data_IF_552570191069
#
_entry.id   IF_552570191069
#
_cell.length_a   1.000
_cell.length_b   1.000
_cell.length_c   1.000
_cell.angle_alpha   90.00
_cell.angle_beta   90.00
_cell.angle_gamma   90.00
#
_symmetry.space_group_name_H-M   'P 1'
#
loop_
_entity.id
_entity.type
_entity.pdbx_description
1 polymer ?
#
# COMPACT_ATOMS: atom_id res chain seq x y z
N UNK A 1 -24.05 -3.48 -20.38
CA UNK A 1 -23.90 -2.05 -19.83
C UNK A 1 -23.29 -1.30 -20.66
N UNK A 2 -22.80 -0.32 -20.79
CA UNK A 2 -22.11 0.75 -21.43
C UNK A 2 -20.52 0.37 -21.44
N UNK A 3 -20.02 0.15 -22.83
CA UNK A 3 -18.66 -0.07 -23.36
C UNK A 3 -17.57 1.00 -22.15
N UNK A 4 -17.07 0.42 -21.48
CA UNK A 4 -15.79 1.01 -20.84
C UNK A 4 -14.58 1.41 -21.99
N UNK A 5 -13.97 2.35 -21.77
CA UNK A 5 -12.32 2.44 -22.55
C UNK A 5 -11.39 1.71 -21.25
N UNK A 6 -11.21 1.83 -20.43
CA UNK A 6 -10.58 1.33 -19.40
C UNK A 6 -10.99 0.84 -18.07
N UNK A 7 -11.13 -0.47 -17.62
CA UNK A 7 -11.37 -1.58 -16.39
C UNK A 7 -9.81 -1.70 -15.42
N UNK A 8 -9.98 -1.04 -14.16
CA UNK A 8 -8.84 -1.16 -13.78
C UNK A 8 -9.09 -2.50 -12.68
N UNK A 9 -7.77 -3.28 -12.45
CA UNK A 9 -8.40 -4.48 -11.50
C UNK A 9 -6.97 -3.78 -10.52
N UNK A 10 -7.38 -3.66 -9.26
CA UNK A 10 -6.93 -3.67 -8.23
C UNK A 10 -6.27 -4.84 -7.36
N UNK A 11 -5.18 -5.65 -7.11
CA UNK A 11 -4.67 -6.39 -6.19
C UNK A 11 -4.19 -6.22 -4.96
N UNK A 12 -5.15 -6.44 -4.45
CA UNK A 12 -5.06 -6.28 -2.70
C UNK A 12 -4.72 -7.20 -1.99
N UNK A 13 -4.52 -8.74 -2.64
CA UNK A 13 -4.43 -9.89 -1.71
C UNK A 13 -3.10 -9.97 -0.69
N UNK A 14 -2.29 -9.15 -0.95
CA UNK A 14 -0.82 -9.07 -0.08
C UNK A 14 -1.00 -9.53 0.80
N UNK A 15 -0.77 -10.48 1.70
CA UNK A 15 -0.60 -10.74 3.26
C UNK A 15 0.68 -9.57 3.48
N UNK A 16 1.77 -9.25 3.09
CA UNK A 16 2.37 -8.32 3.90
C UNK A 16 3.35 -9.38 4.82
N UNK A 17 3.88 -10.03 5.06
CA UNK A 17 4.15 -11.08 6.01
C UNK A 17 5.62 -10.05 6.69
N UNK A 18 6.29 -9.30 5.78
CA UNK A 18 7.76 -8.68 6.51
C UNK A 18 7.27 -7.40 7.38
N UNK A 19 5.81 -6.85 7.52
CA UNK A 19 5.84 -5.95 8.44
C UNK A 19 5.20 -6.82 9.54
N UNK A 20 5.45 -7.55 9.90
CA UNK A 20 5.21 -8.44 10.69
C UNK A 20 4.03 -8.11 11.69
N UNK A 21 3.72 -7.81 13.39
CA UNK A 21 2.37 -7.31 13.71
C UNK A 21 1.28 -6.53 13.36
N UNK A 22 1.64 -5.49 12.06
CA UNK A 22 1.10 -4.67 11.52
C UNK A 22 -0.18 -5.14 10.13
N UNK A 23 0.64 -6.72 9.95
CA UNK A 23 -0.23 -7.29 8.96
C UNK A 23 -0.58 -8.75 9.76
N UNK A 24 -0.65 -8.66 10.85
CA UNK A 24 -1.19 -9.98 11.59
C UNK A 24 -3.12 -10.13 11.49
N UNK A 25 -3.93 -8.47 11.27
CA UNK A 25 -4.91 -8.46 11.71
C UNK A 25 -5.46 -7.58 10.56
N UNK A 26 -4.93 -7.36 9.64
CA UNK A 26 -5.16 -6.61 8.32
C UNK A 26 -4.07 -7.29 7.10
N UNK A 27 -4.85 -7.10 6.27
CA UNK A 27 -4.42 -7.25 4.59
C UNK A 27 -3.01 -5.75 4.99
N UNK A 28 -1.99 -5.99 4.01
CA UNK A 28 -1.08 -4.69 3.48
C UNK A 28 -1.81 -3.13 3.50
N UNK A 29 -2.91 -3.58 2.52
CA UNK A 29 -3.38 -2.54 1.60
C UNK A 29 -4.41 -1.58 2.29
N UNK A 30 -4.45 -2.19 3.71
CA UNK A 30 -5.43 -1.14 4.70
C UNK A 30 -4.51 -0.63 5.80
N UNK A 31 -3.08 -1.38 5.59
CA UNK A 31 -2.01 -0.52 7.17
C UNK A 31 -2.58 1.13 6.95
N UNK A 32 -2.31 1.72 8.26
CA UNK A 32 -2.76 3.48 7.88
C UNK A 32 -1.32 4.12 7.46
N UNK A 33 -1.74 4.85 7.04
CA UNK A 33 -0.16 5.75 6.38
C UNK A 33 -0.64 7.04 6.52
N UNK A 34 0.72 8.47 6.73
CA UNK A 34 0.44 9.72 6.54
C UNK A 34 -0.41 10.42 7.27
N UNK A 35 -0.87 9.55 8.66
CA UNK A 35 -1.82 10.16 9.42
C UNK A 35 -3.11 9.77 9.31
N UNK A 36 -3.59 9.91 8.59
CA UNK A 36 -4.85 9.36 8.06
C UNK A 36 -5.32 8.56 7.27
N UNK A 37 -4.22 8.39 6.31
CA UNK A 37 -4.73 7.54 4.94
C UNK A 37 -4.47 6.01 5.21
N UNK A 38 -4.71 4.84 3.79
CA UNK A 38 -4.40 4.02 3.88
C UNK A 38 -3.61 3.65 2.85
N UNK A 39 -3.02 2.59 3.02
CA UNK A 39 -2.10 2.72 1.96
C UNK A 39 -2.91 2.16 0.13
N UNK A 40 -3.77 1.59 -0.09
CA UNK A 40 -5.08 1.17 -1.02
C UNK A 40 -5.49 3.31 -1.08
N UNK A 41 -6.12 4.04 -0.40
CA UNK A 41 -6.18 5.22 -0.52
C UNK A 41 -5.47 6.04 -2.01
N UNK A 42 -3.68 5.76 -1.89
CA UNK A 42 -3.39 6.01 -3.03
C UNK A 42 -3.60 5.74 -4.58
N UNK A 43 -3.66 4.50 -4.53
CA UNK A 43 -4.31 3.73 -6.23
C UNK A 43 -5.73 4.07 -6.34
N UNK A 44 -6.81 3.87 -5.35
CA UNK A 44 -7.90 4.46 -5.65
C UNK A 44 -7.80 5.98 -5.71
N UNK A 45 -7.48 6.56 -5.25
CA UNK A 45 -7.32 8.21 -5.51
C UNK A 45 -6.67 8.69 -7.32
N UNK A 46 -6.00 7.59 -7.60
CA UNK A 46 -5.19 8.23 -8.82
C UNK A 46 -5.94 7.45 -9.88
N UNK A 47 -6.71 6.32 -9.15
CA UNK A 47 -8.12 5.93 -10.77
C UNK A 47 -9.13 6.34 -10.58
N UNK A 48 -9.73 7.58 -9.57
CA UNK A 48 -10.37 8.76 -9.51
C UNK A 48 -9.98 9.66 -10.54
N UNK A 49 -8.55 10.34 -10.21
CA UNK A 49 -8.23 11.13 -10.42
C UNK A 49 -7.78 11.25 -11.93
N UNK A 50 -7.82 10.34 -12.63
CA UNK A 50 -7.26 9.22 -13.83
C UNK A 50 -8.85 8.96 -14.58
N UNK A 51 -10.02 9.43 -13.77
CA UNK A 51 -11.25 9.16 -14.75
C UNK A 51 -11.75 8.02 -14.95
N UNK A 52 -10.88 6.93 -14.14
CA UNK A 52 -10.59 5.35 -14.32
C UNK A 52 -12.59 4.79 -13.61
N UNK A 53 -13.25 5.08 -13.31
CA UNK A 53 -14.32 4.68 -12.98
C UNK A 53 -15.02 3.33 -12.55
N UNK A 54 -14.30 2.60 -13.15
CA UNK A 54 -14.66 1.10 -12.70
C UNK A 54 -13.54 0.10 -12.39
N UNK A 55 -13.50 -0.33 -11.18
CA UNK A 55 -12.74 -0.80 -9.91
C UNK A 55 -12.71 -2.11 -9.58
N UNK A 56 -12.22 -3.18 -10.22
CA UNK A 56 -12.46 -4.36 -9.42
C UNK A 56 -10.95 -4.45 -8.95
N UNK A 57 -11.71 -4.69 -7.00
CA UNK A 57 -10.72 -4.81 -6.08
C UNK A 57 -10.34 -6.21 -5.33
N UNK A 58 -9.51 -7.04 -5.90
CA UNK A 58 -9.52 -8.44 -5.80
C UNK A 58 -8.41 -8.94 -4.35
N UNK A 59 -9.59 -9.16 -2.97
CA UNK A 59 -8.91 -8.51 -1.82
C UNK A 59 -8.83 -10.79 -2.01
N UNK A 60 -8.00 -11.25 -0.81
CA UNK A 60 -7.64 -12.33 -0.57
C UNK A 60 -7.65 -13.11 0.67
N UNK A 61 -6.50 -12.03 1.65
CA UNK A 61 -6.43 -12.28 2.93
C UNK A 61 -7.10 -11.20 3.67
N UNK A 62 -7.68 -11.85 4.69
CA UNK A 62 -8.48 -11.21 5.66
C UNK A 62 -9.17 -10.14 5.67
N UNK A 63 -10.15 -9.98 4.34
CA UNK A 63 -10.62 -8.99 3.53
C UNK A 63 -11.99 -8.24 4.47
N UNK A 64 -12.23 -8.56 6.08
CA UNK A 64 -13.42 -7.85 6.54
C UNK A 64 -13.12 -6.21 7.12
N UNK A 65 -11.89 -6.35 7.54
CA UNK A 65 -11.58 -5.11 7.94
C UNK A 65 -11.43 -4.05 6.38
N UNK A 66 -11.20 -4.54 5.00
CA UNK A 66 -10.45 -3.68 4.40
C UNK A 66 -11.76 -3.61 3.32
N UNK A 67 -12.88 -5.06 3.13
CA UNK A 67 -14.26 -4.64 2.83
C UNK A 67 -15.11 -3.41 3.22
N UNK A 68 -14.70 -3.43 4.68
CA UNK A 68 -15.76 -2.36 5.59
C UNK A 68 -15.21 -1.12 5.80
N UNK A 69 -14.30 -0.61 5.00
CA UNK A 69 -13.12 0.68 4.84
C UNK A 69 -13.54 0.54 3.25
N UNK A 70 -13.40 0.37 2.19
CA UNK A 70 -14.16 0.30 1.11
C UNK A 70 -15.80 0.93 0.83
N UNK A 71 -16.20 0.11 1.87
CA UNK A 71 -17.54 -0.16 2.20
C UNK A 71 -18.05 0.07 0.52
N UNK A 72 -18.94 1.17 0.02
CA UNK A 72 -18.97 1.13 -1.43
C UNK A 72 -18.81 2.14 -2.53
N UNK A 73 -17.33 2.26 -2.00
CA UNK A 73 -16.38 3.48 -2.87
C UNK A 73 -16.86 5.02 -3.06
N UNK A 74 -17.58 5.41 -2.02
CA UNK A 74 -18.02 6.89 -1.73
C UNK A 74 -17.08 7.86 -1.56
N UNK A 75 -16.10 7.51 -0.87
CA UNK A 75 -15.10 7.94 -0.46
C UNK A 75 -14.12 8.50 -1.58
N UNK A 76 -13.89 7.49 -2.93
CA UNK A 76 -12.94 7.85 -3.70
C UNK A 76 -14.43 8.15 -5.30
N UNK A 77 -15.37 8.40 -4.97
CA UNK A 77 -16.65 8.54 -5.93
C UNK A 77 -16.58 7.62 -7.04
N UNK A 78 -16.27 6.57 -6.19
CA UNK A 78 -16.44 5.24 -7.22
C UNK A 78 -17.90 4.55 -7.24
N UNK A 79 -18.82 5.13 -6.14
CA UNK A 79 -19.85 4.68 -6.32
C UNK A 79 -21.02 5.36 -7.37
N UNK A 80 -20.87 4.58 -8.50
CA UNK A 80 -21.70 4.62 -9.81
C UNK A 80 -22.64 3.55 -10.28
N UNK A 81 -23.52 3.90 -11.60
CA UNK A 81 -24.93 3.04 -11.71
C UNK A 81 -24.22 2.10 -13.00
N UNK A 82 -22.92 2.51 -13.57
CA UNK A 82 -22.43 2.48 -14.73
C UNK A 82 -20.47 2.16 -14.48
N UNK A 83 -20.43 1.31 -13.55
CA UNK A 83 -19.15 1.48 -12.95
C UNK A 83 -18.86 1.18 -11.79
N UNK A 84 -17.93 1.86 -11.32
CA UNK A 84 -17.73 1.86 -9.86
C UNK A 84 -16.47 0.74 -9.16
N UNK A 85 -16.74 0.80 -7.82
CA UNK A 85 -16.08 -0.12 -6.57
C UNK A 85 -16.75 -1.02 -6.58
N UNK A 86 -16.13 -2.59 -6.87
CA UNK A 86 -16.24 -4.14 -6.93
C UNK A 86 -15.48 -4.48 -6.24
N UNK A 87 -16.01 -5.20 -4.99
CA UNK A 87 -14.88 -6.52 -3.95
C UNK A 87 -15.29 -7.68 -4.87
N UNK A 88 -13.89 -8.24 -5.52
CA UNK A 88 -13.64 -9.79 -6.02
C UNK A 88 -12.73 -10.31 -5.02
N UNK A 89 -13.75 -10.94 -3.84
CA UNK A 89 -13.08 -12.15 -3.09
C UNK A 89 -12.85 -13.21 -3.73
N UNK A 90 -12.22 -14.27 -3.43
CA UNK A 90 -12.08 -15.73 -3.48
C UNK A 90 -13.14 -15.99 -4.43
N UNK A 91 -13.93 -17.35 -5.30
CA UNK A 91 -15.18 -17.92 -5.07
C UNK A 91 -14.83 -19.49 -5.05
N UNK A 92 -15.34 -20.31 -3.89
CA UNK A 92 -15.09 -21.63 -3.99
C UNK A 92 -16.13 -22.52 -5.10
N UNK A 93 -15.29 -23.09 -5.95
CA UNK A 93 -15.29 -23.42 -6.71
C UNK A 93 -16.05 -24.98 -6.61
N UNK A 94 -17.23 -26.13 -6.91
CA UNK A 94 -17.47 -26.83 -6.64
C UNK A 94 -16.37 -28.72 -6.43
N UNK A 95 -15.52 -28.20 -6.65
CA UNK A 95 -14.26 -29.15 -6.71
C UNK A 95 -13.46 -28.81 -6.07
N UNK A 96 -12.56 -27.29 -5.75
CA UNK A 96 -11.59 -27.36 -4.66
C UNK A 96 -11.34 -25.81 -4.16
N UNK A 97 -11.09 -26.25 -2.66
CA UNK A 97 -11.19 -24.54 -1.93
C UNK A 97 -9.67 -24.01 -2.40
N UNK A 98 -9.82 -23.35 -4.17
CA UNK A 98 -8.96 -22.34 -4.75
C UNK A 98 -8.51 -21.10 -3.75
N UNK A 99 -7.77 -20.89 -3.49
CA UNK A 99 -7.41 -19.60 -3.03
C UNK A 99 -6.59 -18.93 -4.30
N UNK A 100 -6.81 -17.75 -4.52
CA UNK A 100 -5.64 -17.48 -6.28
C UNK A 100 -4.30 -17.72 -6.19
N UNK A 101 -4.07 -18.47 -6.26
CA UNK A 101 -2.63 -19.09 -6.95
C UNK A 101 -1.48 -18.02 -7.41
N UNK A 102 -2.21 -17.34 -7.56
CA UNK A 102 -1.23 -16.19 -8.49
C UNK A 102 -2.09 -15.35 -8.67
N UNK A 103 -1.21 -13.79 -9.12
CA UNK A 103 -1.82 -12.42 -9.23
C UNK A 103 -2.13 -12.47 -10.23
N UNK A 104 -2.07 -13.06 -11.23
CA UNK A 104 -2.94 -13.59 -12.58
C UNK A 104 -3.85 -14.27 -12.67
N UNK A 105 -4.05 -15.50 -12.02
CA UNK A 105 -4.77 -16.59 -11.89
C UNK A 105 -5.74 -15.23 -10.66
N UNK A 106 -6.18 -14.72 -10.50
CA UNK A 106 -6.79 -13.37 -9.51
C UNK A 106 -7.67 -12.78 -10.31
N UNK A 107 -6.91 -12.07 -11.62
CA UNK A 107 -8.03 -11.71 -12.66
C UNK A 107 -8.51 -12.50 -13.18
N UNK A 108 -7.81 -13.74 -13.97
CA UNK A 108 -8.29 -15.06 -14.17
C UNK A 108 -9.40 -15.45 -14.06
N UNK A 109 -10.21 -15.78 -12.43
CA UNK A 109 -11.31 -15.89 -12.03
C UNK A 109 -12.35 -14.82 -11.91
N UNK A 110 -11.85 -13.67 -12.29
CA UNK A 110 -12.88 -12.47 -12.30
C UNK A 110 -13.09 -12.27 -13.67
N UNK A 111 -12.83 -12.59 -14.79
CA UNK A 111 -12.83 -12.39 -16.02
C UNK A 111 -14.14 -12.03 -16.54
N UNK A 112 -15.42 -12.98 -16.43
CA UNK A 112 -17.01 -12.57 -16.09
C UNK A 112 -16.98 -10.91 -15.24
N UNK A 113 -16.28 -10.25 -14.65
CA UNK A 113 -16.42 -8.90 -13.93
C UNK A 113 -15.66 -7.67 -15.40
N UNK A 114 -14.81 -8.33 -16.05
CA UNK A 114 -14.38 -7.70 -16.71
C UNK A 114 -14.27 -7.84 -18.25
N UNK A 115 -15.23 -8.99 -18.56
CA UNK A 115 -16.28 -8.92 -19.84
C UNK A 115 -17.47 -8.34 -20.14
N UNK A 116 -18.62 -8.28 -18.83
CA UNK A 116 -19.41 -6.91 -18.88
C UNK A 116 -19.52 -5.69 -18.67
N UNK A 117 -18.46 -5.33 -18.83
CA UNK A 117 -18.09 -4.21 -19.49
C UNK A 117 -17.14 -4.03 -20.57
N UNK A 118 -16.77 -5.24 -21.02
CA UNK A 118 -16.20 -5.23 -22.63
C UNK A 118 -15.27 -4.40 -22.97
N UNK A 119 -13.78 -4.00 -22.13
CA UNK A 119 -13.27 -2.98 -22.38
C UNK A 119 -12.56 -3.09 -23.62
N UNK A 120 -11.71 -2.09 -23.90
CA UNK A 120 -10.32 -2.74 -25.22
C UNK A 120 -9.20 -2.05 -24.03
N UNK A 121 -9.16 -1.45 -22.57
CA UNK A 121 -7.71 -1.99 -22.52
C UNK A 121 -8.41 -2.35 -20.72
N UNK A 122 -7.33 -2.77 -19.97
CA UNK A 122 -7.27 -3.58 -18.68
C UNK A 122 -5.66 -2.90 -17.82
N UNK A 123 -6.52 -1.91 -16.96
CA UNK A 123 -5.13 -1.22 -16.14
C UNK A 123 -5.65 -2.50 -14.90
N UNK A 124 -3.58 -3.38 -14.63
CA UNK A 124 -3.44 -3.85 -13.60
C UNK A 124 -2.62 -3.23 -12.69
N UNK A 125 -2.99 -2.97 -11.23
CA UNK A 125 -2.07 -2.41 -10.31
C UNK A 125 -2.37 -2.81 -8.99
N UNK A 126 -1.45 -2.63 -8.29
CA UNK A 126 -1.36 -2.94 -7.09
C UNK A 126 -1.29 -1.88 -5.66
N UNK A 127 -2.10 -2.66 -4.76
CA UNK A 127 -2.91 -1.61 -3.97
C UNK A 127 -1.82 -1.46 -2.73
N UNK A 128 -0.97 -2.15 -2.70
CA UNK A 128 -0.21 -1.73 -1.42
C UNK A 128 1.53 -1.04 -2.04
N UNK A 129 1.25 0.08 -2.58
CA UNK A 129 2.32 0.90 -2.60
C UNK A 129 1.77 2.23 -2.64
N UNK A 130 2.87 3.15 -2.35
CA UNK A 130 2.57 4.57 -2.15
C UNK A 130 3.51 5.35 -3.22
N UNK A 131 2.26 6.38 -3.77
CA UNK A 131 2.94 6.88 -5.04
C UNK A 131 1.49 7.95 -5.63
N UNK A 132 1.71 9.11 -6.27
CA UNK A 132 0.36 9.85 -6.98
C UNK A 132 1.00 9.86 -8.64
N UNK A 133 0.09 8.99 -9.46
CA UNK A 133 0.20 9.14 -10.80
C UNK A 133 -0.88 8.69 -11.61
N UNK A 134 -1.08 9.84 -12.70
CA UNK A 134 -2.22 9.88 -13.75
C UNK A 134 -1.73 8.68 -14.52
N UNK A 135 -2.80 7.89 -14.47
CA UNK A 135 -2.94 6.49 -15.28
C UNK A 135 -2.95 7.33 -16.82
N UNK A 136 -4.24 8.14 -17.08
CA UNK A 136 -4.36 8.29 -18.44
C UNK A 136 -3.12 8.72 -19.26
N UNK A 137 -2.09 9.38 -18.72
CA UNK A 137 -0.82 9.30 -19.43
C UNK A 137 0.05 8.13 -19.89
N UNK A 138 -0.56 7.37 -19.50
CA UNK A 138 0.19 6.36 -19.25
C UNK A 138 -1.12 5.28 -20.48
N UNK A 139 -2.12 5.56 -20.20
CA UNK A 139 -2.95 4.97 -21.38
C UNK A 139 -2.86 5.83 -22.75
N UNK A 140 -2.73 7.05 -22.67
CA UNK A 140 -2.61 8.08 -23.85
C UNK A 140 -0.88 7.08 -24.44
N UNK A 141 -0.26 7.15 -23.92
CA UNK A 141 1.19 6.47 -24.32
C UNK A 141 0.82 4.79 -24.69
N UNK A 142 0.01 4.07 -23.98
CA UNK A 142 -0.06 2.80 -24.75
C UNK A 142 -0.86 2.66 -26.29
N UNK A 143 -2.07 3.67 -26.17
CA UNK A 143 -2.96 3.93 -27.41
C UNK A 143 -1.67 4.15 -28.35
N UNK A 144 -0.98 5.45 -28.32
CA UNK A 144 -0.32 5.54 -29.00
C UNK A 144 1.03 5.13 -29.81
N UNK A 145 1.33 4.33 -29.28
CA UNK A 145 2.30 3.21 -29.72
C UNK A 145 1.48 1.75 -29.59
N UNK A 146 0.06 1.50 -30.00
CA UNK A 146 -0.58 0.48 -29.81
C UNK A 146 0.15 -0.73 -29.27
N UNK A 147 0.81 -0.46 -27.94
CA UNK A 147 1.67 -1.36 -27.70
C UNK A 147 0.30 -2.89 -26.63
N UNK A 148 0.81 -3.65 -27.12
CA UNK A 148 0.02 -5.26 -26.56
C UNK A 148 0.38 -5.59 -25.04
N UNK A 149 1.08 -4.42 -24.43
CA UNK A 149 0.97 -4.28 -22.87
C UNK A 149 2.13 -2.59 -22.71
N UNK A 150 2.04 -2.00 -21.64
CA UNK A 150 2.60 -1.07 -21.27
C UNK A 150 3.24 -0.81 -19.25
N UNK A 151 4.40 -0.99 -19.39
CA UNK A 151 4.30 -1.05 -17.88
C UNK A 151 5.11 -0.03 -17.32
N UNK A 152 4.66 0.77 -16.03
CA UNK A 152 5.62 1.37 -15.16
C UNK A 152 6.40 0.71 -14.72
N UNK A 153 7.69 2.01 -15.27
CA UNK A 153 9.00 1.71 -14.90
C UNK A 153 9.85 2.91 -14.05
N UNK A 154 10.90 2.96 -12.66
CA UNK A 154 11.31 3.54 -12.48
C UNK A 154 12.32 3.24 -11.98
N UNK A 155 13.62 4.03 -12.14
CA UNK A 155 14.52 3.82 -11.67
C UNK A 155 15.19 3.86 -10.31
N UNK A 156 15.70 2.75 -9.63
CA UNK A 156 15.70 2.01 -8.41
C UNK A 156 16.98 2.50 -7.81
N UNK A 157 17.50 2.26 -6.87
CA UNK A 157 19.12 2.46 -6.35
C UNK A 157 19.75 1.01 -6.82
N UNK A 158 20.85 0.27 -6.95
CA UNK A 158 20.99 -0.64 -7.29
C UNK A 158 20.92 -2.08 -6.14
N UNK A 159 20.98 -1.30 -4.89
CA UNK A 159 21.28 -2.03 -3.50
C UNK A 159 19.56 -2.28 -3.45
N UNK A 160 18.45 -2.44 -4.28
CA UNK A 160 16.96 -2.28 -3.66
C UNK A 160 16.76 -3.19 -5.50
N UNK A 161 17.37 -3.12 -6.25
CA UNK A 161 16.67 -3.25 -7.59
C UNK A 161 16.49 -5.12 -7.46
N UNK A 162 17.03 -5.91 -7.15
CA UNK A 162 16.80 -7.45 -6.92
C UNK A 162 15.66 -7.49 -5.79
N UNK A 163 14.63 -7.09 -5.72
CA UNK A 163 13.71 -6.94 -5.17
C UNK A 163 12.43 -6.78 -5.63
N UNK A 164 13.22 -5.74 -6.92
CA UNK A 164 11.77 -5.94 -8.09
C UNK A 164 11.67 -6.83 -9.27
N UNK A 165 10.89 -6.50 -10.30
CA UNK A 165 11.29 -7.20 -11.94
C UNK A 165 11.70 -6.00 -12.25
N UNK A 166 13.31 -6.72 -12.80
CA UNK A 166 14.20 -5.29 -13.46
C UNK A 166 13.63 -5.49 -15.19
N UNK A 167 13.44 -4.21 -15.80
CA UNK A 167 13.91 -4.46 -17.17
C UNK A 167 14.91 -3.99 -18.17
N UNK A 168 14.66 -4.60 -19.34
CA UNK A 168 15.79 -3.68 -20.35
C UNK A 168 15.13 -3.38 -21.16
N UNK A 169 15.21 -1.92 -21.58
CA UNK A 169 14.40 -0.93 -22.99
C UNK A 169 15.41 -0.73 -23.71
N UNK A 170 14.90 -1.02 -24.78
CA UNK A 170 15.27 -0.36 -26.03
C UNK A 170 15.03 1.27 -25.77
N UNK A 171 16.60 1.82 -26.21
CA UNK A 171 16.39 3.32 -25.73
C UNK A 171 15.83 4.68 -26.54
N UNK A 172 15.92 4.08 -27.26
CA UNK A 172 14.94 4.59 -28.92
C UNK A 172 13.65 4.53 -28.76
N UNK A 173 13.17 3.44 -28.80
CA UNK A 173 11.91 2.86 -28.94
C UNK A 173 10.91 3.08 -27.55
N UNK A 174 11.88 2.91 -26.53
CA UNK A 174 11.07 2.53 -24.84
C UNK A 174 10.81 1.03 -25.10
N UNK A 175 10.86 0.22 -26.42
CA UNK A 175 10.38 -1.09 -26.15
C UNK A 175 11.09 -2.28 -25.22
N UNK A 176 10.30 -2.68 -24.47
CA UNK A 176 11.08 -4.00 -23.40
C UNK A 176 10.90 -4.79 -24.47
N UNK A 177 12.24 -5.34 -23.96
CA UNK A 177 13.40 -6.74 -24.38
C UNK A 177 13.44 -7.47 -23.96
N UNK A 178 14.01 -7.12 -22.49
CA UNK A 178 14.10 -8.50 -21.85
C UNK A 178 13.31 -7.72 -20.39
N UNK A 179 13.06 -9.44 -19.40
CA UNK A 179 12.68 -9.23 -18.09
C UNK A 179 12.96 -9.99 -17.34
N UNK A 180 13.38 -9.62 -15.94
CA UNK A 180 13.95 -10.50 -15.11
C UNK A 180 13.07 -10.05 -13.34
N UNK A 181 12.14 -11.36 -12.90
CA UNK A 181 11.42 -11.08 -11.74
C UNK A 181 12.70 -11.41 -10.68
N UNK A 182 12.82 -10.42 -9.91
CA UNK A 182 13.97 -10.18 -8.29
C UNK A 182 15.16 -10.93 -8.69
N UNK A 183 16.12 -10.72 -9.60
CA UNK A 183 17.32 -11.32 -10.00
C UNK A 183 18.14 -11.34 -9.30
N UNK A 184 19.31 -12.06 -8.52
CA UNK A 184 20.09 -11.89 -7.82
C UNK A 184 21.04 -10.93 -8.07
N UNK A 185 21.31 -10.89 -8.92
CA UNK A 185 22.40 -9.95 -10.09
C UNK A 185 21.66 -9.03 -10.99
N UNK A 186 21.08 -8.30 -10.55
CA UNK A 186 20.36 -6.93 -11.54
C UNK A 186 21.05 -6.65 -12.76
N UNK A 187 20.66 -7.04 -14.39
CA UNK A 187 21.28 -6.28 -15.33
C UNK A 187 21.09 -4.77 -15.45
N UNK A 188 20.13 -4.44 -14.78
CA UNK A 188 19.33 -3.05 -14.94
C UNK A 188 18.94 -2.34 -13.50
N UNK A 189 18.97 -1.48 -13.65
CA UNK A 189 18.28 -0.41 -12.22
C UNK A 189 16.66 0.09 -12.50
N UNK A 190 16.16 -0.51 -13.79
CA UNK A 190 15.05 0.02 -14.46
C UNK A 190 13.69 -0.91 -13.39
N UNK A 191 13.06 -0.76 -12.42
CA UNK A 191 12.22 -1.66 -11.88
C UNK A 191 11.00 -1.39 -12.12
N UNK A 192 10.15 -2.41 -12.47
CA UNK A 192 8.39 -2.81 -12.81
C UNK A 192 8.19 -1.83 -11.56
N UNK A 193 7.30 -1.15 -11.45
CA UNK A 193 6.66 -0.57 -10.34
C UNK A 193 4.97 -1.63 -10.37
N UNK A 194 4.65 -2.63 -10.72
CA UNK A 194 3.58 -3.29 -10.38
C UNK A 194 2.24 -2.59 -11.60
N UNK A 195 2.75 -1.65 -12.38
CA UNK A 195 1.49 -1.11 -12.87
C UNK A 195 1.53 -1.34 -14.31
N UNK A 196 0.52 -1.92 -14.75
CA UNK A 196 0.41 -2.63 -16.26
C UNK A 196 -0.73 -1.40 -16.53
N UNK A 197 -0.77 -1.26 -17.99
CA UNK A 197 -2.31 -1.03 -18.78
C UNK A 197 -1.34 -2.22 -20.37
N UNK A 198 -2.98 -3.43 -20.62
CA UNK A 198 -2.89 -4.41 -21.07
C UNK A 198 -4.20 -3.87 -22.58
N UNK A 199 -3.91 -4.17 -23.66
CA UNK A 199 -4.74 -4.93 -24.90
C UNK A 199 -5.89 -5.86 -24.14
N UNK A 200 -7.22 -5.47 -24.08
CA UNK A 200 -7.99 -6.50 -23.19
C UNK A 200 -7.83 -8.23 -23.98
N UNK A 201 -8.07 -7.94 -25.40
CA UNK A 201 -8.04 -9.04 -26.20
C UNK A 201 -7.23 -9.97 -26.08
N UNK A 202 -5.42 -9.45 -25.59
CA UNK A 202 -4.39 -9.33 -25.51
C UNK A 202 -4.27 -10.45 -23.84
N UNK A 203 -4.46 -9.84 -23.42
CA UNK A 203 -4.41 -9.98 -21.87
C UNK A 203 -5.65 -11.35 -21.30
N UNK A 204 -6.61 -11.23 -22.22
CA UNK A 204 -7.63 -12.60 -22.09
C UNK A 204 -6.68 -13.97 -22.50
N UNK A 205 -6.07 -13.97 -23.98
CA UNK A 205 -5.74 -14.82 -24.50
C UNK A 205 -4.22 -15.18 -23.56
N UNK A 206 -3.96 -13.97 -22.86
CA UNK A 206 -2.30 -15.11 -22.29
C UNK A 206 -3.22 -15.75 -20.70
N UNK A 207 -4.04 -14.91 -20.15
CA UNK A 207 -4.82 -15.34 -18.78
C UNK A 207 -4.95 -17.01 -18.98
N UNK A 208 -5.97 -17.03 -20.45
CA UNK A 208 -6.03 -18.52 -20.50
C UNK A 208 -5.53 -19.50 -20.44
N UNK A 209 -4.29 -18.48 -21.74
CA UNK A 209 -3.09 -19.83 -21.96
C UNK A 209 -2.25 -19.65 -20.23
N UNK A 210 -2.27 -19.59 -19.55
CA UNK A 210 -1.59 -19.94 -18.09
C UNK A 210 -1.87 -20.50 -17.38
N UNK A 211 -3.58 -20.47 -17.28
CA UNK A 211 -4.61 -21.39 -16.55
C UNK A 211 -4.32 -22.33 -16.99
N UNK A 212 -4.48 -23.08 -18.13
CA UNK A 212 -3.99 -24.22 -18.63
C UNK A 212 -2.67 -25.09 -18.21
N UNK A 213 -1.36 -24.44 -17.83
CA UNK A 213 -0.14 -24.81 -17.49
C UNK A 213 -0.15 -25.03 -16.27
N UNK A 214 0.15 -26.34 -16.26
CA UNK A 214 0.08 -26.94 -14.83
C UNK A 214 1.89 -26.39 -14.07
N UNK A 215 2.37 -26.10 -14.91
CA UNK A 215 3.85 -25.67 -14.32
C UNK A 215 3.88 -24.17 -13.52
N UNK A 216 2.82 -23.07 -14.70
CA UNK A 216 2.49 -21.88 -14.49
C UNK A 216 2.18 -21.14 -12.85
N UNK A 217 3.32 -20.75 -12.49
CA UNK A 217 2.75 -19.96 -10.61
C UNK A 217 2.19 -18.76 -11.21
N UNK A 218 1.35 -18.83 -12.15
CA UNK A 218 0.11 -17.80 -12.22
C UNK A 218 -0.15 -16.25 -12.41
N UNK A 219 1.28 -15.88 -12.02
CA UNK A 219 2.09 -14.83 -12.02
C UNK A 219 2.43 -13.47 -13.07
N UNK A 220 1.87 -12.55 -12.94
CA UNK A 220 2.51 -11.39 -14.03
C UNK A 220 3.92 -10.98 -14.17
N UNK A 221 4.55 -11.28 -12.89
CA UNK A 221 5.80 -10.83 -12.85
C UNK A 221 6.60 -12.32 -13.75
N UNK A 222 6.36 -13.39 -13.11
CA UNK A 222 6.91 -14.74 -13.06
C UNK A 222 6.36 -15.48 -14.74
N UNK A 223 4.95 -15.07 -15.13
CA UNK A 223 4.83 -16.06 -15.74
C UNK A 223 4.08 -15.14 -16.98
N UNK A 224 3.34 -14.04 -17.09
CA UNK A 224 2.47 -13.55 -18.35
C UNK A 224 3.78 -12.19 -19.10
N UNK A 225 4.34 -11.87 -18.25
CA UNK A 225 4.99 -10.46 -19.05
C UNK A 225 6.06 -11.13 -19.92
N UNK A 226 6.64 -13.11 -19.44
CA UNK A 226 7.79 -13.36 -20.04
C UNK A 226 7.03 -14.02 -20.83
N UNK A 227 5.84 -14.61 -20.73
CA UNK A 227 5.59 -15.37 -21.93
C UNK A 227 4.88 -14.28 -23.17
N UNK A 228 4.67 -13.03 -22.83
CA UNK A 228 4.45 -12.06 -24.23
C UNK A 228 5.66 -11.69 -24.54
N UNK A 229 6.94 -11.60 -23.92
CA UNK A 229 8.23 -11.23 -24.27
C UNK A 229 8.59 -12.60 -25.18
N UNK A 230 8.28 -13.56 -24.89
CA UNK A 230 8.79 -14.75 -25.79
C UNK A 230 7.59 -14.92 -27.30
N UNK A 231 6.55 -14.15 -26.80
CA UNK A 231 5.61 -15.01 -28.12
C UNK A 231 5.44 -13.20 -29.15
N UNK A 232 6.87 -12.49 -28.92
CA UNK A 232 6.90 -11.37 -29.28
C UNK A 232 6.07 -9.99 -29.11
N UNK A 233 5.18 -9.88 -28.45
CA UNK A 233 4.39 -9.20 -28.26
C UNK A 233 5.33 -7.94 -27.88
N UNK A 234 4.26 -6.62 -28.51
CA UNK A 234 4.67 -5.33 -28.00
C UNK A 234 4.19 -4.65 -26.88
N UNK A 235 5.74 -4.77 -26.17
CA UNK A 235 5.92 -4.47 -24.72
C UNK A 235 6.28 -3.60 -25.04
N UNK A 236 5.85 -2.39 -23.72
CA UNK A 236 6.44 -0.74 -23.87
C UNK A 236 6.73 -0.34 -22.57
N UNK A 237 8.01 0.28 -21.78
CA UNK A 237 7.64 1.09 -20.53
C UNK A 237 7.31 2.22 -20.35
N UNK A 238 7.04 2.62 -19.83
CA UNK A 238 6.09 4.21 -19.30
C UNK A 238 7.37 4.23 -17.82
N UNK A 239 7.99 5.22 -18.28
CA UNK A 239 8.94 6.32 -17.57
C UNK A 239 8.30 6.87 -16.20
N UNK A 240 7.71 6.21 -14.94
CA UNK A 240 7.58 7.63 -14.20
C UNK A 240 8.15 7.96 -13.59
N UNK A 241 7.86 9.91 -13.01
CA UNK A 241 8.76 10.52 -12.52
C UNK A 241 8.40 11.22 -11.39
N UNK A 242 8.42 10.56 -10.33
CA UNK A 242 8.12 11.26 -9.18
C UNK A 242 7.77 10.35 -7.86
N UNK A 243 7.58 10.67 -6.90
CA UNK A 243 7.14 9.82 -5.25
C UNK A 243 6.91 8.59 -5.35
N UNK A 244 7.74 7.52 -5.37
CA UNK A 244 6.89 5.91 -5.32
C UNK A 244 7.95 5.27 -4.07
N UNK A 245 6.85 4.69 -3.48
CA UNK A 245 7.67 3.87 -2.51
C UNK A 245 6.97 2.25 -2.56
N UNK A 246 7.31 1.50 -2.18
CA UNK A 246 6.90 -0.03 -1.93
C UNK A 246 7.31 -0.30 -0.25
N UNK A 247 6.49 -0.30 0.16
CA UNK A 247 5.79 -0.81 1.92
C UNK A 247 6.31 -1.94 2.03
N UNK A 248 7.52 -2.60 1.52
CA UNK A 248 7.59 -3.53 1.78
C UNK A 248 8.56 -4.55 3.06
N UNK A 249 9.15 -3.31 3.73
CA UNK A 249 9.51 -3.41 5.37
C UNK A 249 8.68 -2.50 6.41
N UNK A 250 9.50 -3.30 7.27
CA UNK A 250 8.82 -2.18 8.95
C UNK A 250 10.13 -0.47 8.22
N UNK A 251 10.77 -0.76 8.11
CA UNK A 251 12.02 0.26 8.00
C UNK A 251 11.59 1.25 6.63
N UNK A 252 10.86 0.56 5.51
CA UNK A 252 10.37 1.16 3.96
C UNK A 252 9.33 1.96 4.79
N UNK A 253 8.60 1.42 5.60
CA UNK A 253 7.20 1.74 6.38
C UNK A 253 7.30 3.26 6.82
N UNK A 254 7.93 2.75 7.97
CA UNK A 254 8.86 3.78 8.58
C UNK A 254 9.31 5.22 8.26
N UNK A 255 10.33 4.70 7.06
CA UNK A 255 11.31 5.64 6.31
C UNK A 255 9.63 6.30 5.52
N UNK A 256 9.03 5.80 4.83
CA UNK A 256 7.64 6.45 4.25
C UNK A 256 6.96 7.62 4.86
N UNK A 257 6.40 6.92 6.03
CA UNK A 257 6.00 8.18 6.96
C UNK A 257 6.87 9.38 7.28
N UNK A 258 8.11 9.50 7.48
CA UNK A 258 9.22 10.11 8.04
C UNK A 258 9.38 11.17 6.46
N UNK A 259 9.35 10.72 6.02
CA UNK A 259 9.59 11.46 4.56
C UNK A 259 8.40 12.48 4.14
N UNK A 260 7.05 12.30 5.10
CA UNK A 260 6.11 13.36 4.87
C UNK A 260 6.59 14.58 5.84
N UNK A 261 7.54 14.62 6.62
CA UNK A 261 7.81 15.51 7.72
C UNK A 261 8.96 16.51 6.96
N UNK A 262 9.75 16.25 5.93
CA UNK A 262 10.00 16.73 5.08
C UNK A 262 9.60 17.43 4.02
N UNK A 263 9.16 18.84 3.19
CA UNK A 263 8.56 19.72 2.77
C UNK A 263 8.74 19.17 1.14
N UNK A 264 10.04 18.94 1.11
CA UNK A 264 10.92 18.09 -0.58
C UNK A 264 10.32 17.23 -1.04
N UNK A 265 10.02 15.94 0.29
CA UNK A 265 9.74 14.71 0.22
C UNK A 265 8.44 14.26 0.05
N UNK A 266 7.51 15.15 0.91
CA UNK A 266 5.84 15.34 0.70
C UNK A 266 5.43 15.13 0.02
N UNK A 267 4.88 14.24 -0.31
CA UNK A 267 3.72 13.72 -1.81
C UNK A 267 2.56 14.63 -1.66
N UNK A 268 2.05 15.29 -0.74
CA UNK A 268 1.12 15.86 -0.13
C UNK A 268 1.14 17.16 -0.82
N UNK A 269 2.46 17.73 -0.54
CA UNK A 269 2.88 19.28 -1.02
C UNK A 269 3.61 19.36 -2.28
N UNK A 270 4.13 18.38 -3.12
CA UNK A 270 4.68 18.48 -4.59
C UNK A 270 3.65 17.95 -5.25
N UNK A 271 2.76 18.00 -5.27
CA UNK A 271 1.58 17.81 -5.86
C UNK A 271 0.13 17.77 -5.48
N UNK A 272 -0.08 19.65 -5.27
CA UNK A 272 -1.54 20.07 -4.95
C UNK A 272 -2.75 19.46 -5.12
N UNK A 273 -2.86 19.98 -6.42
CA UNK A 273 -4.33 19.16 -7.64
C UNK A 273 -4.47 17.73 -7.68
N UNK A 274 -3.25 16.76 -7.29
CA UNK A 274 -3.64 15.92 -7.18
C UNK A 274 -4.59 15.28 -5.84
N UNK A 275 -5.18 15.31 -5.24
CA UNK A 275 -5.73 15.02 -3.68
C UNK A 275 -6.10 13.86 -3.97
N UNK A 276 -5.69 13.08 -2.50
CA UNK A 276 -6.00 11.79 -1.81
C UNK A 276 -6.99 11.75 -1.25
N UNK A 277 -7.93 11.19 -2.02
CA UNK A 277 -9.26 10.83 -1.02
C UNK A 277 -9.32 9.58 -0.21
N UNK A 278 -9.82 9.85 0.99
CA UNK A 278 -9.99 8.76 2.01
C UNK A 278 -11.54 8.66 2.86
N UNK A 279 -11.49 7.55 3.61
CA UNK A 279 -12.89 7.40 4.80
C UNK A 279 -12.14 8.34 5.65
N UNK A 280 -13.32 9.43 5.77
CA UNK A 280 -12.97 9.95 6.55
C UNK A 280 -13.67 10.15 8.44
N UNK A 281 -12.88 9.76 9.08
CA UNK A 281 -13.27 9.98 10.41
C UNK A 281 -14.09 10.61 11.48
N UNK A 282 -14.83 11.14 11.53
CA UNK A 282 -15.19 11.99 13.17
C UNK A 282 -14.51 12.24 13.87
N UNK A 283 -13.78 12.68 14.35
CA UNK A 283 -12.44 13.10 15.28
C UNK A 283 -12.55 14.18 16.08
N UNK A 284 -12.46 14.73 16.89
CA UNK A 284 -12.53 15.91 17.88
C UNK A 284 -11.45 16.85 17.26
N UNK A 285 -11.77 18.08 17.50
CA UNK A 285 -10.23 18.98 17.22
C UNK A 285 -9.14 18.25 18.07
N UNK A 286 -7.47 18.28 17.61
CA UNK A 286 -6.51 17.96 18.55
C UNK A 286 -6.62 19.09 19.62
N UNK A 287 -6.19 18.79 21.28
CA UNK A 287 -5.85 19.29 22.25
C UNK A 287 -4.22 19.12 22.40
N UNK A 288 -3.90 20.31 22.77
CA UNK A 288 -2.66 20.42 23.41
C UNK A 288 -2.13 21.66 24.45
N UNK A 289 -1.92 20.58 25.38
CA UNK A 289 -1.49 21.14 26.77
C UNK A 289 -0.66 22.49 26.95
N UNK A 290 -0.95 22.88 27.88
CA UNK A 290 0.43 23.96 27.99
C UNK A 290 1.70 23.82 28.12
N UNK A 291 2.04 22.45 28.52
CA UNK A 291 3.84 22.34 28.57
C UNK A 291 3.88 21.27 27.28
N UNK A 292 2.69 21.05 26.34
CA UNK A 292 3.15 20.44 25.26
C UNK A 292 4.25 20.95 24.03
N UNK A 293 5.13 20.48 23.38
CA UNK A 293 6.00 20.72 22.73
C UNK A 293 5.51 19.92 21.49
N UNK A 294 5.46 20.33 20.06
CA UNK A 294 5.42 19.38 18.67
C UNK A 294 6.15 20.15 18.39
N UNK A 295 7.44 19.24 17.26
CA UNK A 295 8.72 19.80 16.57
C UNK A 295 7.69 19.16 15.24
N UNK A 296 8.61 19.64 13.91
CA UNK A 296 8.66 18.74 12.65
C UNK A 296 7.66 17.66 12.61
N UNK A 297 6.47 17.73 12.84
CA UNK A 297 6.20 16.44 13.36
C UNK A 297 4.44 16.71 12.39
N UNK A 298 3.71 15.70 11.85
CA UNK A 298 2.91 15.46 11.86
C UNK A 298 1.64 15.23 12.70
N UNK A 299 0.41 15.69 12.83
CA UNK A 299 -0.74 15.08 14.16
C UNK A 299 -2.27 15.44 13.32
N UNK A 300 -3.07 14.33 13.47
CA UNK A 300 -4.26 14.42 13.10
C UNK A 300 -5.58 14.70 14.38
N UNK A 301 -6.56 14.42 13.92
CA UNK A 301 -7.67 14.84 14.77
C UNK A 301 -7.72 14.07 16.13
N UNK A 302 -8.24 14.25 17.19
CA UNK A 302 -8.46 13.62 18.21
C UNK A 302 -7.46 13.26 19.20
N UNK A 303 -5.88 13.98 18.39
CA UNK A 303 -5.11 13.68 19.94
C UNK A 303 -5.10 14.37 21.16
N UNK A 304 -4.51 13.75 22.26
CA UNK A 304 -4.04 14.62 23.42
C UNK A 304 -2.86 14.48 23.64
N UNK A 305 -1.99 15.91 23.43
CA UNK A 305 -0.66 15.90 23.68
C UNK A 305 -0.02 16.63 24.88
N UNK A 306 0.55 15.83 25.72
CA UNK A 306 0.80 16.54 27.22
C UNK A 306 2.03 16.66 27.24
N UNK A 307 2.64 15.59 26.57
CA UNK A 307 4.47 15.93 26.23
C UNK A 307 4.92 16.47 25.41
N UNK A 308 6.00 16.00 25.36
CA UNK A 308 6.93 16.01 23.61
C UNK A 308 7.24 15.70 22.20
N UNK A 309 6.39 15.73 21.61
CA UNK A 309 6.66 14.99 19.98
C UNK A 309 7.80 15.62 19.12
N UNK A 310 8.66 14.99 18.59
CA UNK A 310 9.59 15.71 17.57
C UNK A 310 9.97 14.51 16.59
N UNK A 311 10.39 15.34 14.87
CA UNK A 311 9.96 14.56 14.24
C UNK A 311 9.24 12.95 14.32
N UNK A 312 8.02 13.20 14.35
CA UNK A 312 7.17 12.17 14.14
C UNK A 312 5.65 12.60 13.51
N UNK A 313 5.17 11.01 13.69
CA UNK A 313 3.88 10.93 12.70
C UNK A 313 3.12 10.30 13.53
N UNK A 314 1.82 11.16 14.55
CA UNK A 314 0.56 11.00 15.06
C UNK A 314 -0.45 10.85 14.14
N UNK A 315 -0.81 9.66 14.28
CA UNK A 315 -2.45 9.04 13.79
C UNK A 315 -3.42 10.01 14.81
N UNK A 316 -5.06 9.39 14.13
CA UNK A 316 -5.67 10.13 14.99
C UNK A 316 -6.20 9.35 16.27
N UNK A 317 -6.85 10.28 17.11
CA UNK A 317 -7.19 9.67 18.71
C UNK A 317 -5.79 8.80 19.56
N UNK A 318 -4.56 9.75 19.19
CA UNK A 318 -3.67 9.44 20.00
C UNK A 318 -3.48 9.93 21.32
N UNK A 319 -3.13 9.68 22.36
CA UNK A 319 -2.88 10.22 23.48
C UNK A 319 -1.27 10.16 24.00
N UNK A 320 -0.22 11.39 24.40
CA UNK A 320 0.71 11.42 24.85
C UNK A 320 0.50 12.02 26.38
N UNK A 321 0.99 11.41 27.04
CA UNK A 321 1.57 11.68 28.32
C UNK A 321 2.22 12.85 29.19
N UNK A 322 2.13 13.26 30.36
CA UNK A 322 3.03 14.63 30.55
C UNK A 322 4.52 13.94 30.62
N UNK A 323 5.49 14.65 30.68
CA UNK A 323 6.87 14.15 30.69
C UNK A 323 8.06 13.01 29.71
N UNK A 324 6.53 12.20 29.14
CA UNK A 324 7.01 11.66 28.23
C UNK A 324 7.04 12.50 26.96
N UNK A 325 8.16 11.66 25.89
CA UNK A 325 9.31 12.15 24.53
C UNK A 325 8.96 11.32 23.66
N UNK A 326 8.78 11.64 22.74
CA UNK A 326 8.23 11.03 21.60
C UNK A 326 9.05 11.39 20.32
N UNK A 327 10.20 10.23 19.71
CA UNK A 327 10.78 11.35 18.60
C UNK A 327 11.44 10.01 17.98
N UNK A 328 11.09 10.30 16.41
CA UNK A 328 11.77 10.00 14.88
C UNK A 328 10.69 8.32 15.07
N UNK A 329 9.08 8.87 15.11
CA UNK A 329 8.60 7.78 15.50
C UNK A 329 7.30 7.75 14.73
N UNK A 330 6.56 6.56 14.36
CA UNK A 330 5.66 6.48 13.85
C UNK A 330 3.95 5.88 14.84
N UNK A 331 3.08 6.71 15.45
CA UNK A 331 2.47 6.44 16.45
C UNK A 331 0.56 5.72 15.99
N UNK A 332 0.59 5.23 15.79
CA UNK A 332 -0.43 4.55 14.84
C UNK A 332 -1.99 4.66 15.62
N UNK A 333 -3.18 4.90 15.18
CA UNK A 333 -4.70 5.22 15.56
C UNK A 333 -4.75 4.88 16.88
N UNK A 334 -5.44 5.59 17.67
CA UNK A 334 -5.99 5.21 19.31
C UNK A 334 -4.80 4.92 20.02
N UNK A 335 -3.35 4.87 19.75
CA UNK A 335 -2.74 4.68 20.68
C UNK A 335 -2.44 5.50 21.83
N UNK A 336 -2.00 4.78 22.98
CA UNK A 336 -2.42 5.48 24.50
C UNK A 336 -0.58 5.34 25.30
N UNK A 337 0.33 6.61 25.22
CA UNK A 337 1.16 6.67 25.63
C UNK A 337 1.49 6.94 27.17
N UNK A 338 1.46 6.55 28.30
CA UNK A 338 1.44 6.96 29.79
C UNK A 338 2.56 8.05 30.05
N UNK A 339 2.74 8.28 30.93
CA UNK A 339 3.85 9.19 31.77
C UNK A 339 5.40 8.60 31.70
N UNK A 340 5.65 9.65 31.07
CA UNK A 340 7.32 9.67 31.49
C UNK A 340 8.22 8.66 30.46
N UNK A 341 7.18 8.56 30.03
CA UNK A 341 7.69 7.48 28.76
C UNK A 341 8.26 7.66 27.82
N UNK A 342 9.63 7.13 27.43
CA UNK A 342 10.74 7.63 26.53
C UNK A 342 10.61 6.95 24.78
N UNK A 343 10.13 7.16 23.88
CA UNK A 343 9.78 6.71 22.45
C UNK A 343 11.15 7.28 21.53
N UNK A 344 11.88 6.40 20.43
CA UNK A 344 12.80 6.68 19.85
C UNK A 344 12.83 5.79 18.49
N UNK A 345 12.78 6.42 17.41
CA UNK A 345 12.50 5.16 16.48
C UNK A 345 12.32 3.93 15.93
N UNK A 346 10.94 4.43 16.47
CA UNK A 346 9.74 3.11 16.93
C UNK A 346 8.27 3.58 15.63
N UNK A 347 7.62 2.07 15.83
CA UNK A 347 6.74 1.49 15.17
C UNK A 347 5.63 1.43 16.44
N UNK A 348 4.63 2.26 16.96
CA UNK A 348 3.66 1.99 18.06
C UNK A 348 2.17 1.54 16.95
N UNK A 349 1.96 0.37 17.34
CA UNK A 349 0.62 -0.25 17.09
C UNK A 349 -0.80 0.18 17.36
N UNK A 350 -1.44 0.28 16.01
CA UNK A 350 -2.64 0.90 16.68
C UNK A 350 -3.47 0.36 17.92
N UNK A 351 -4.43 0.77 18.52
CA UNK A 351 -4.80 0.40 20.22
C UNK A 351 -3.90 0.57 20.77
N UNK A 352 -2.54 0.27 20.92
CA UNK A 352 -1.58 -0.22 22.05
C UNK A 352 -1.25 1.03 22.94
N UNK A 353 -1.72 0.39 24.20
CA UNK A 353 -1.27 0.93 25.97
C UNK A 353 0.44 0.86 26.38
N UNK A 354 0.90 1.77 26.77
CA UNK A 354 2.17 2.11 26.91
C UNK A 354 2.20 2.45 28.72
N UNK A 355 2.13 2.21 29.41
CA UNK A 355 2.09 2.09 30.74
C UNK A 355 3.12 3.34 30.95
N UNK A 356 2.85 4.37 32.31
CA UNK A 356 3.57 5.48 32.82
C UNK A 356 5.03 4.65 33.64
N UNK A 357 6.21 5.90 33.42
CA UNK A 357 7.43 5.48 33.47
C UNK A 357 8.06 3.69 32.31
N UNK A 358 7.09 3.27 31.45
CA UNK A 358 8.00 2.02 30.73
C UNK A 358 9.21 2.49 29.96
N UNK A 359 9.97 1.69 30.61
CA UNK A 359 11.28 2.04 29.30
C UNK A 359 11.36 1.55 28.13
N UNK A 360 11.20 1.36 26.73
CA UNK A 360 10.56 0.99 25.75
C UNK A 360 12.21 0.67 25.91
N UNK A 361 12.11 -1.07 25.15
CA UNK A 361 14.15 -1.29 24.69
C UNK A 361 14.66 -0.42 23.86
N UNK A 362 15.21 0.34 23.93
CA UNK A 362 16.23 1.44 23.00
C UNK A 362 16.82 0.28 22.08
N UNK A 363 16.94 0.40 21.13
CA UNK A 363 17.73 -0.88 20.18
C UNK A 363 19.20 -0.19 20.47
N UNK A 364 19.73 -1.04 21.02
CA UNK A 364 21.35 -0.94 20.61
C UNK A 364 22.07 -0.47 18.98
N UNK A 365 21.05 -0.95 18.33
CA UNK A 365 21.17 -1.02 16.77
C UNK A 365 20.57 0.00 16.26
N UNK A 366 20.53 1.24 14.79
CA UNK A 366 19.94 1.45 14.25
C UNK A 366 18.65 0.76 13.49
N UNK A 367 17.85 0.31 14.40
CA UNK A 367 17.03 -0.98 13.89
C UNK A 367 15.60 -0.03 14.34
N UNK A 368 14.93 -0.50 13.31
CA UNK A 368 13.42 0.56 13.72
C UNK A 368 12.70 -0.74 14.88
N UNK A 369 12.01 -0.04 16.01
CA UNK A 369 11.51 -1.08 16.63
C UNK A 369 9.95 -0.88 16.75
N UNK A 370 9.21 -2.14 16.32
CA UNK A 370 7.82 -2.05 16.14
C UNK A 370 7.55 -2.67 17.58
N UNK A 371 6.36 -2.11 17.93
CA UNK A 371 5.63 -1.97 19.51
C UNK A 371 4.09 -2.56 19.16
N UNK A 372 3.73 -4.06 19.32
CA UNK A 372 2.56 -4.02 18.40
C UNK A 372 1.69 -5.02 19.80
N UNK A 373 2.22 -5.33 21.04
CA UNK A 373 1.88 -5.72 22.22
C UNK A 373 0.90 -4.95 23.04
N UNK A 374 -0.45 -4.84 23.63
CA UNK A 374 -0.39 -4.22 24.80
C UNK A 374 0.43 -4.45 25.90
N UNK A 375 1.55 -3.88 26.46
CA UNK A 375 2.55 -4.24 27.35
C UNK A 375 1.49 -4.45 28.49
N UNK A 376 1.13 -5.91 29.21
CA UNK A 376 0.63 -6.17 30.17
C UNK A 376 1.90 -5.92 31.07
N UNK A 377 1.25 -4.50 31.72
CA UNK A 377 2.10 -4.32 33.33
C UNK A 377 2.18 -5.72 34.27
N UNK A 378 3.14 -6.03 34.15
CA UNK A 378 3.43 -7.11 35.12
C UNK A 378 2.79 -5.74 36.20
N UNK A 379 1.97 -5.90 37.26
CA UNK A 379 1.95 -5.54 38.28
C UNK A 379 2.81 -6.11 39.43
N UNK A 380 3.87 -5.13 39.31
CA UNK A 380 4.76 -5.41 40.85
C UNK A 380 3.90 -4.95 41.54
N UNK A 381 3.74 -6.37 42.30
CA UNK A 381 2.71 -6.47 43.55
C UNK A 381 2.84 -5.92 44.62
N UNK A 382 2.59 -4.37 44.88
CA UNK A 382 2.47 -3.32 46.09
C UNK A 382 1.41 -3.99 46.88
N UNK A 383 1.78 -5.57 46.91
CA UNK A 383 1.12 -6.10 47.95
C UNK A 383 1.48 -7.12 49.28
N UNK A 384 2.80 -6.40 49.49
CA UNK A 384 3.29 -7.27 51.09
C UNK A 384 3.89 -5.78 52.11
N UNK A 385 3.32 -5.32 52.49
CA UNK A 385 3.86 -4.16 53.18
C UNK A 385 2.34 -3.43 53.92
N UNK A 386 1.61 -4.35 54.96
CA UNK A 386 0.59 -4.21 55.77
C UNK A 386 -0.53 -5.83 55.78
N UNK A 387 -0.16 -5.99 57.47
CA UNK A 387 0.37 -6.24 58.16
C UNK A 387 -0.33 -7.46 58.78
N UNK A 388 0.16 -7.55 60.55
CA UNK A 388 -0.50 -8.11 61.35
C UNK A 388 -1.03 -9.83 61.35
N UNK A 389 0.09 -10.78 61.75
CA UNK A 389 -0.14 -11.27 62.94
C UNK A 389 1.27 -11.57 63.97
#
# INVERSE_FOLDING_TARGET
>A
MKRKQCVAMLLAGGRGTRLQQLTDENAKPAVPFGGKYRIIDFTLSNCRNSGIDTVGVLTQYQPHILQNYLGRGDAWDLYQRNGGLTILPPYQCKHTDRWYDGTAHAIFQNLHFIEQYDPEHVLVISGDHIYKMDYNKMLEQHIATNADATISVMGVPWKEASRFGIMNIDEISNRIVEFEEKPQFPSSNLASMGIYIFKWSVLKEFLEREEKNDFSSKDFGKDIIPAMLINNQSLYSYKFNGYWKDVGTLESYWEANMDLLNKETNIFFTNKEWEISTVENSCPPQYLDRDAVVKQSLTSGGNEIYGTVDHSVLFGDVKIGRGSFVKNSVVLPGATIGENVKIENAIVGEGVFIPDNYSVPSAATKEITLIGETVEVERMSLSSLSGVY
#
